data_IF_346051371148
#
_entry.id   IF_346051371148
#
_cell.length_a   1.000
_cell.length_b   1.000
_cell.length_c   1.000
_cell.angle_alpha   90.00
_cell.angle_beta   90.00
_cell.angle_gamma   90.00
#
_symmetry.space_group_name_H-M   'P 1'
#
loop_
_entity.id
_entity.type
_entity.pdbx_description
1 polymer ?
#
# COMPACT_ATOMS: atom_id res chain seq x y z
N UNK A 1 15.34 50.11 -3.31
CA UNK A 1 14.45 48.97 -3.64
C UNK A 1 14.64 48.05 -2.33
N UNK A 2 13.48 47.61 -1.90
CA UNK A 2 13.39 47.22 -0.56
C UNK A 2 13.19 45.86 -0.94
N UNK A 3 14.60 44.79 -0.73
CA UNK A 3 14.62 43.41 -0.54
C UNK A 3 13.30 42.99 -0.13
N UNK A 4 12.45 42.33 -0.92
CA UNK A 4 11.27 42.10 0.10
C UNK A 4 11.26 40.50 0.28
N UNK A 5 11.48 40.18 1.52
CA UNK A 5 12.25 39.36 2.31
C UNK A 5 10.55 38.28 2.53
N UNK A 6 10.27 37.33 1.18
CA UNK A 6 9.16 37.03 0.77
C UNK A 6 8.95 35.41 1.40
N UNK A 7 10.19 35.29 1.87
CA UNK A 7 10.78 33.94 2.79
C UNK A 7 9.98 34.32 4.35
N UNK A 8 10.12 35.08 5.03
CA UNK A 8 9.69 35.82 6.47
C UNK A 8 8.26 35.79 5.96
N UNK A 9 7.53 36.49 4.98
CA UNK A 9 6.28 36.95 4.51
C UNK A 9 5.27 35.58 4.55
N UNK A 10 5.61 34.73 3.32
CA UNK A 10 5.11 33.60 3.54
C UNK A 10 4.96 32.65 4.59
N UNK A 11 6.26 32.66 5.66
CA UNK A 11 6.12 31.91 6.88
C UNK A 11 4.92 32.20 7.93
N UNK A 12 5.07 33.85 7.36
CA UNK A 12 3.59 34.23 8.32
C UNK A 12 2.32 33.88 7.63
N UNK A 13 2.50 34.27 6.98
CA UNK A 13 1.19 33.71 5.82
C UNK A 13 0.40 32.10 6.12
N UNK A 14 1.90 31.68 5.95
CA UNK A 14 1.39 29.82 6.63
C UNK A 14 1.04 29.94 7.69
N UNK A 15 1.75 30.36 8.87
CA UNK A 15 0.90 30.10 10.10
C UNK A 15 0.23 30.55 10.58
N UNK A 16 -0.53 31.86 9.74
CA UNK A 16 -2.02 32.53 9.97
C UNK A 16 -2.62 31.37 9.23
N UNK A 17 -2.79 30.83 8.33
CA UNK A 17 -3.53 30.10 7.72
C UNK A 17 -3.44 28.72 8.43
N UNK A 18 -2.76 28.18 9.04
CA UNK A 18 -2.50 26.78 9.90
C UNK A 18 -3.89 27.26 10.67
N UNK A 19 -3.29 28.48 11.54
CA UNK A 19 -3.62 28.78 13.05
C UNK A 19 -5.65 29.27 12.57
N UNK A 20 -6.13 29.92 11.98
CA UNK A 20 -7.02 30.44 11.63
C UNK A 20 -7.99 30.07 10.50
N UNK A 21 -6.95 29.17 9.13
CA UNK A 21 -8.44 29.04 8.01
C UNK A 21 -8.50 26.97 8.32
N UNK A 22 -7.17 26.59 8.89
CA UNK A 22 -7.96 25.16 8.71
C UNK A 22 -8.83 24.95 9.80
N UNK A 23 -8.76 25.56 11.00
CA UNK A 23 -9.55 24.78 11.89
C UNK A 23 -11.29 25.48 11.90
N UNK A 24 -11.21 26.38 10.87
CA UNK A 24 -12.64 26.71 9.88
C UNK A 24 -12.86 26.07 9.12
N UNK A 25 -11.96 25.11 8.95
CA UNK A 25 -12.58 24.02 7.33
C UNK A 25 -11.87 25.07 6.37
N UNK A 26 -11.09 26.19 6.60
CA UNK A 26 -11.11 27.08 4.95
C UNK A 26 -9.56 26.34 4.25
N UNK A 27 -9.90 25.33 3.72
CA UNK A 27 -8.43 24.34 3.50
C UNK A 27 -7.73 24.90 1.87
N UNK A 28 -8.14 25.90 1.76
CA UNK A 28 -7.27 26.65 0.14
C UNK A 28 -5.83 27.31 0.54
N UNK A 29 -5.01 26.35 0.82
CA UNK A 29 -3.72 26.98 1.08
C UNK A 29 -3.11 27.81 -0.04
N UNK A 30 -3.98 27.64 -1.09
CA UNK A 30 -3.10 28.35 -2.54
C UNK A 30 -2.94 29.95 -2.65
N UNK A 31 -4.12 30.11 -1.35
CA UNK A 31 -3.86 31.65 -1.12
C UNK A 31 -2.60 32.01 -0.14
N UNK A 32 -1.79 31.06 -0.21
CA UNK A 32 -0.29 31.39 0.56
C UNK A 32 0.14 32.13 -0.52
N UNK A 33 0.39 31.37 -1.74
CA UNK A 33 1.00 31.79 -2.36
C UNK A 33 0.76 33.28 -3.26
N UNK A 34 -0.46 34.25 -3.05
CA UNK A 34 -1.09 35.43 -3.71
C UNK A 34 0.28 36.54 -3.30
N UNK A 35 0.94 36.39 -2.13
CA UNK A 35 1.72 37.25 -2.19
C UNK A 35 3.24 37.26 -3.00
N UNK A 36 3.32 36.08 -3.55
CA UNK A 36 4.47 35.89 -3.93
C UNK A 36 4.29 35.79 -5.37
N UNK A 37 4.61 36.83 -6.58
CA UNK A 37 4.00 37.85 -7.68
C UNK A 37 4.87 37.40 -8.56
N UNK A 38 5.93 36.16 -9.05
CA UNK A 38 6.81 35.69 -9.68
C UNK A 38 6.09 34.39 -10.09
N UNK A 39 6.09 34.19 -11.26
CA UNK A 39 5.55 32.99 -11.98
C UNK A 39 6.31 32.51 -13.03
N UNK A 40 6.79 31.27 -13.09
CA UNK A 40 7.14 30.30 -14.06
C UNK A 40 6.16 29.69 -14.92
N UNK A 41 5.95 29.92 -16.05
CA UNK A 41 4.83 29.54 -16.96
C UNK A 41 3.66 29.31 -16.56
N UNK A 42 3.11 30.33 -15.96
CA UNK A 42 2.18 31.01 -14.82
C UNK A 42 1.78 30.28 -13.83
N UNK A 43 2.93 29.19 -13.09
CA UNK A 43 2.63 29.02 -12.15
C UNK A 43 3.73 29.05 -10.56
N UNK A 44 2.73 28.70 -9.67
CA UNK A 44 4.11 29.21 -8.17
C UNK A 44 5.26 28.34 -8.90
N UNK A 45 6.54 28.62 -8.24
CA UNK A 45 7.77 27.98 -8.55
C UNK A 45 8.10 27.17 -7.29
N UNK A 46 8.31 25.57 -8.16
CA UNK A 46 8.47 24.69 -7.31
C UNK A 46 9.58 24.64 -6.10
N UNK A 47 10.52 25.42 -5.67
CA UNK A 47 11.30 26.54 -4.58
C UNK A 47 10.06 26.71 -3.69
N UNK A 48 9.23 27.76 -3.95
CA UNK A 48 7.93 28.30 -3.23
C UNK A 48 7.05 27.36 -2.52
N UNK A 49 6.74 26.60 -3.13
CA UNK A 49 5.98 25.22 -3.41
C UNK A 49 6.37 24.46 -2.05
N UNK A 50 8.03 24.10 -1.93
CA UNK A 50 8.75 23.54 -1.24
C UNK A 50 8.94 24.66 0.39
N UNK A 51 9.41 25.80 -0.01
CA UNK A 51 8.99 26.49 1.15
C UNK A 51 8.00 26.08 2.04
N UNK A 52 6.99 26.42 1.35
CA UNK A 52 5.61 26.57 2.20
C UNK A 52 5.48 25.01 2.98
N UNK A 53 5.56 23.53 2.17
CA UNK A 53 5.73 22.40 2.81
C UNK A 53 6.19 22.12 3.96
N UNK A 54 7.49 23.24 4.21
CA UNK A 54 8.41 22.98 5.01
C UNK A 54 8.10 23.68 6.18
N UNK A 55 7.55 25.11 5.97
CA UNK A 55 6.87 25.66 6.82
C UNK A 55 5.34 25.29 8.03
N UNK A 56 3.99 24.59 6.91
CA UNK A 56 3.70 23.30 6.88
C UNK A 56 4.10 22.42 8.11
N UNK A 57 5.03 21.53 7.62
CA UNK A 57 5.58 20.28 8.26
C UNK A 57 6.10 20.65 9.91
N UNK A 58 6.73 22.24 9.39
CA UNK A 58 7.60 22.77 11.60
C UNK A 58 6.35 22.53 12.26
N UNK A 59 5.00 23.10 11.75
CA UNK A 59 4.21 22.68 12.61
C UNK A 59 3.23 21.87 12.93
N UNK A 60 2.94 20.69 11.96
CA UNK A 60 1.78 19.89 12.06
C UNK A 60 2.40 19.01 12.44
N UNK A 61 4.02 18.39 12.34
CA UNK A 61 4.88 17.54 12.86
C UNK A 61 4.93 17.65 14.82
N UNK A 62 4.16 18.46 15.06
CA UNK A 62 4.50 18.53 16.91
C UNK A 62 3.25 18.12 17.04
N UNK A 63 1.86 18.68 16.49
CA UNK A 63 0.19 18.17 16.71
C UNK A 63 -0.12 18.01 15.62
N UNK A 64 -0.14 16.69 14.87
CA UNK A 64 -0.58 16.38 13.28
C UNK A 64 -2.28 16.25 13.72
N UNK A 65 -2.60 16.09 14.98
CA UNK A 65 -4.24 15.64 15.06
C UNK A 65 -5.50 16.25 14.61
N UNK A 66 -5.34 17.85 14.65
CA UNK A 66 -5.74 18.62 14.15
C UNK A 66 -6.00 19.16 12.47
N UNK A 67 -4.87 18.86 11.73
CA UNK A 67 -4.84 18.77 10.59
C UNK A 67 -5.17 17.47 9.62
N UNK A 68 -5.27 16.47 10.20
CA UNK A 68 -5.65 15.04 9.19
C UNK A 68 -6.99 15.47 8.35
N UNK A 69 -7.67 16.15 8.67
CA UNK A 69 -8.66 16.63 7.11
C UNK A 69 -8.04 17.50 6.29
N UNK A 70 -7.07 18.33 7.05
CA UNK A 70 -6.61 19.34 5.88
C UNK A 70 -5.52 18.33 4.78
N UNK A 71 -4.86 17.22 5.54
CA UNK A 71 -3.97 16.72 5.21
C UNK A 71 -4.59 15.50 3.63
N UNK A 72 -6.09 15.02 4.29
CA UNK A 72 -6.64 14.35 3.39
C UNK A 72 -6.81 14.92 1.89
N UNK A 73 -7.75 16.41 2.45
CA UNK A 73 -7.65 17.73 1.43
C UNK A 73 -6.62 17.98 0.63
N UNK A 74 -5.43 18.16 0.88
CA UNK A 74 -4.40 18.50 -0.07
C UNK A 74 -3.99 17.36 -1.13
N UNK A 75 -4.14 16.19 -0.28
CA UNK A 75 -3.92 15.12 -0.94
C UNK A 75 -4.68 14.16 -2.01
N UNK A 76 -6.08 14.79 -1.96
CA UNK A 76 -7.25 13.89 -2.68
C UNK A 76 -7.12 15.01 -3.98
N UNK A 77 -7.55 16.74 -3.66
CA UNK A 77 -8.19 17.69 -4.83
C UNK A 77 -7.34 18.85 -4.41
N UNK A 78 -5.83 19.08 -4.82
CA UNK A 78 -4.92 19.85 -4.64
C UNK A 78 -3.59 19.25 -5.67
N UNK A 79 -4.18 18.19 -6.14
CA UNK A 79 -3.33 17.73 -7.85
C UNK A 79 -1.69 17.42 -7.32
N UNK A 80 -0.76 17.27 -8.17
CA UNK A 80 0.11 17.05 -8.07
C UNK A 80 1.05 17.45 -7.04
N UNK A 81 1.33 19.37 -6.40
CA UNK A 81 1.71 19.86 -5.68
C UNK A 81 0.93 19.57 -4.24
N UNK A 82 -0.28 19.27 -4.18
CA UNK A 82 -0.94 18.86 -2.76
C UNK A 82 -0.13 17.74 -2.47
N UNK A 83 -0.16 16.46 -3.27
CA UNK A 83 0.62 15.42 -2.77
C UNK A 83 2.49 15.33 -2.46
N UNK A 84 2.60 16.57 -3.29
CA UNK A 84 4.24 16.17 -2.95
C UNK A 84 4.01 17.12 -1.58
N UNK A 85 3.36 18.21 -1.20
CA UNK A 85 3.14 18.63 -0.06
C UNK A 85 2.84 18.01 0.94
N UNK A 86 1.71 17.12 0.93
CA UNK A 86 1.56 15.86 1.79
C UNK A 86 2.37 14.64 2.22
N UNK A 87 3.13 14.42 0.90
CA UNK A 87 4.30 13.60 1.42
C UNK A 87 5.24 13.98 1.83
N UNK A 88 5.86 15.33 2.11
CA UNK A 88 6.74 16.09 2.56
C UNK A 88 6.33 16.25 4.31
N UNK A 89 4.97 16.31 4.58
CA UNK A 89 4.68 16.40 5.78
C UNK A 89 4.71 15.26 6.51
N UNK A 90 3.87 14.18 5.61
CA UNK A 90 4.04 12.79 6.26
C UNK A 90 5.24 12.20 6.90
N UNK A 91 6.18 11.84 5.81
CA UNK A 91 7.59 12.02 6.18
C UNK A 91 8.39 12.48 7.28
N UNK A 92 7.43 13.41 8.38
CA UNK A 92 7.78 13.25 9.74
C UNK A 92 6.61 12.83 10.42
N UNK A 93 5.60 13.30 10.34
CA UNK A 93 4.35 12.90 10.78
C UNK A 93 4.48 11.10 11.48
N UNK A 94 4.56 10.88 9.96
CA UNK A 94 4.86 9.04 10.37
C UNK A 94 5.91 8.39 11.04
N UNK A 95 6.85 8.98 11.41
CA UNK A 95 7.70 8.87 12.42
C UNK A 95 7.60 9.18 13.93
N UNK A 96 7.07 10.28 14.07
CA UNK A 96 7.07 11.06 15.43
C UNK A 96 5.49 10.62 15.96
N UNK A 97 4.75 10.56 14.91
CA UNK A 97 3.40 10.12 15.73
C UNK A 97 2.39 9.03 14.86
N UNK A 98 2.93 7.90 15.38
CA UNK A 98 2.50 6.79 14.36
C UNK A 98 0.82 6.78 14.85
N UNK A 99 0.31 7.05 15.67
CA UNK A 99 -1.39 7.21 16.10
C UNK A 99 -1.82 7.64 15.29
N UNK A 100 -1.52 9.20 15.04
CA UNK A 100 -1.96 9.90 13.83
C UNK A 100 -1.86 9.79 12.26
N UNK A 101 -0.79 9.18 12.06
CA UNK A 101 -0.44 8.29 10.88
C UNK A 101 -1.94 7.30 10.77
N UNK A 102 -1.99 6.20 11.86
CA UNK A 102 -2.90 5.66 11.52
C UNK A 102 -4.52 5.55 11.51
N UNK A 103 -5.11 6.79 12.23
CA UNK A 103 -6.00 7.75 11.86
C UNK A 103 -6.54 8.65 10.62
N UNK A 104 -5.13 8.82 10.39
CA UNK A 104 -5.23 9.21 8.90
C UNK A 104 -5.35 8.17 7.49
N UNK A 105 -4.82 7.16 7.54
CA UNK A 105 -5.10 5.85 7.02
C UNK A 105 -6.58 5.24 7.38
N UNK A 106 -6.86 4.96 8.68
CA UNK A 106 -8.16 4.32 8.54
C UNK A 106 -9.60 5.47 8.13
N UNK A 107 -9.31 6.92 8.31
CA UNK A 107 -10.17 7.89 7.51
C UNK A 107 -9.79 7.71 6.03
N UNK A 108 -9.36 8.08 5.11
CA UNK A 108 -8.95 7.83 3.96
C UNK A 108 -9.61 6.51 3.52
N UNK A 109 -8.81 5.15 4.02
CA UNK A 109 -9.75 4.24 3.79
C UNK A 109 -11.26 3.79 3.66
N UNK A 110 -11.66 4.52 5.21
CA UNK A 110 -13.21 4.47 4.94
C UNK A 110 -13.73 5.43 4.06
N UNK A 111 -13.23 6.29 3.56
CA UNK A 111 -13.84 7.28 2.26
C UNK A 111 -13.38 6.58 1.21
N UNK A 112 -12.11 5.54 0.80
CA UNK A 112 -12.44 5.19 -0.38
C UNK A 112 -12.96 4.24 -1.25
N UNK A 113 -13.89 4.44 -2.08
CA UNK A 113 -15.23 3.58 -2.77
C UNK A 113 -14.66 3.44 -4.12
N UNK A 114 -13.74 4.16 -5.12
CA UNK A 114 -13.46 4.06 -6.65
C UNK A 114 -12.07 3.16 -6.41
N UNK A 115 -12.14 2.08 -7.39
CA UNK A 115 -10.61 1.12 -7.47
C UNK A 115 -10.05 2.16 -7.80
N UNK A 116 -9.69 2.88 -8.64
CA UNK A 116 -8.63 3.96 -9.25
C UNK A 116 -8.26 4.55 -7.89
N UNK A 117 -9.15 4.86 -6.92
CA UNK A 117 -8.25 6.03 -6.10
C UNK A 117 -8.13 5.08 -4.88
N UNK A 118 -8.04 4.04 -4.59
CA UNK A 118 -7.53 2.93 -3.65
C UNK A 118 -5.97 2.58 -4.20
N UNK A 119 -5.78 2.32 -5.42
CA UNK A 119 -4.57 2.38 -6.18
C UNK A 119 -3.55 3.40 -5.78
N UNK A 120 -4.51 4.49 -6.47
CA UNK A 120 -3.62 5.85 -5.99
C UNK A 120 -3.14 5.93 -4.54
N UNK A 121 -3.99 5.82 -3.60
CA UNK A 121 -3.83 5.92 -2.20
C UNK A 121 -2.20 5.43 -1.62
N UNK A 122 -2.44 3.91 -2.35
CA UNK A 122 -1.83 3.28 -1.94
C UNK A 122 -0.29 3.40 -2.04
N UNK A 123 -0.42 3.63 -3.98
CA UNK A 123 1.07 3.80 -4.78
C UNK A 123 1.57 4.68 -4.03
N UNK A 124 1.10 5.85 -3.62
CA UNK A 124 1.26 7.80 -3.17
C UNK A 124 1.60 7.88 -1.71
N UNK A 125 1.04 6.82 -0.93
CA UNK A 125 1.10 7.17 0.64
C UNK A 125 0.94 6.04 1.35
N UNK A 126 1.04 4.85 1.40
CA UNK A 126 1.60 3.53 1.64
C UNK A 126 2.99 3.06 1.33
N UNK A 127 2.67 2.71 0.12
CA UNK A 127 3.97 2.11 -0.59
C UNK A 127 5.48 2.66 0.00
N UNK A 128 5.51 3.95 -0.11
CA UNK A 128 6.65 4.94 0.14
C UNK A 128 7.17 4.56 1.55
N UNK A 129 5.91 4.40 2.47
CA UNK A 129 6.39 4.57 3.94
C UNK A 129 6.51 2.80 4.03
N UNK A 130 5.73 2.37 3.58
CA UNK A 130 6.50 0.95 3.66
C UNK A 130 7.30 0.35 3.22
N UNK A 131 7.94 1.28 1.76
CA UNK A 131 9.08 0.80 1.69
C UNK A 131 10.12 1.51 2.09
N UNK A 132 10.37 2.39 2.88
CA UNK A 132 11.04 3.45 3.77
C UNK A 132 11.23 2.68 5.61
N UNK A 133 10.15 2.06 5.74
CA UNK A 133 10.21 1.44 7.09
C UNK A 133 9.20 0.40 7.18
N UNK A 134 9.89 -0.86 6.43
CA UNK A 134 9.25 -2.29 6.41
C UNK A 134 8.34 -2.85 8.07
N UNK A 135 9.74 -2.40 8.65
CA UNK A 135 9.24 -3.01 9.58
C UNK A 135 7.79 -2.85 10.66
N UNK A 136 7.84 -1.34 10.61
CA UNK A 136 6.47 0.02 10.83
C UNK A 136 5.28 -0.58 10.04
N UNK A 137 5.51 -0.79 8.83
CA UNK A 137 4.62 -0.66 8.11
C UNK A 137 4.03 -1.62 7.83
N UNK A 138 4.60 -2.90 7.52
CA UNK A 138 4.22 -4.48 7.20
C UNK A 138 2.74 -4.69 8.19
N UNK A 139 2.80 -4.95 9.11
CA UNK A 139 1.51 -5.28 10.33
C UNK A 139 0.26 -4.29 10.41
N UNK A 140 0.85 -2.81 9.45
CA UNK A 140 -0.08 -1.99 9.60
C UNK A 140 -0.82 -2.69 8.07
N UNK A 141 -0.46 -3.02 6.80
CA UNK A 141 -0.84 -3.35 5.58
C UNK A 141 -1.57 -5.01 5.73
N UNK A 142 -0.74 -5.84 6.84
CA UNK A 142 -1.40 -6.99 7.20
C UNK A 142 -2.93 -7.16 8.09
N UNK A 143 -2.93 -5.73 8.67
CA UNK A 143 -4.24 -5.52 9.83
C UNK A 143 -5.45 -5.18 8.61
N UNK A 144 -4.64 -4.05 7.85
CA UNK A 144 -5.62 -3.67 6.27
C UNK A 144 -6.29 -5.28 5.81
N UNK A 145 -5.70 -5.57 5.63
CA UNK A 145 -6.16 -7.04 5.13
C UNK A 145 -7.09 -7.85 5.91
N UNK A 146 -6.62 -8.16 7.30
CA UNK A 146 -7.73 -8.91 8.09
C UNK A 146 -8.90 -7.57 8.62
N UNK A 147 -8.74 -6.74 8.62
CA UNK A 147 -10.59 -5.99 9.16
C UNK A 147 -10.98 -5.65 8.33
N UNK A 148 -10.53 -5.68 6.38
CA UNK A 148 -11.13 -4.29 5.83
C UNK A 148 -12.56 -5.85 5.00
N UNK A 149 -13.30 -5.24 4.73
CA UNK A 149 -14.42 -6.09 4.13
C UNK A 149 -14.55 -5.35 2.12
N UNK A 150 -13.74 -4.49 1.92
CA UNK A 150 -13.88 -4.02 0.80
C UNK A 150 -12.75 -4.78 -0.41
N UNK A 151 -13.05 -5.79 -0.98
CA UNK A 151 -12.03 -6.69 -1.97
C UNK A 151 -11.21 -5.90 -2.96
N UNK A 152 -11.66 -4.81 -3.18
CA UNK A 152 -10.73 -4.07 -4.14
C UNK A 152 -9.26 -3.56 -3.04
N UNK A 153 -9.92 -3.09 -1.64
CA UNK A 153 -9.04 -2.29 -0.85
C UNK A 153 -7.97 -3.76 -0.56
N UNK A 154 -8.33 -5.34 -0.04
CA UNK A 154 -7.42 -6.24 0.21
C UNK A 154 -6.93 -6.56 -1.21
N UNK A 155 -7.16 -6.79 -2.43
CA UNK A 155 -6.55 -6.71 -3.41
C UNK A 155 -5.35 -5.82 -3.47
N UNK A 156 -5.69 -4.71 -3.68
CA UNK A 156 -4.68 -3.31 -3.24
C UNK A 156 -3.52 -3.71 -2.36
N UNK A 157 -3.86 -3.83 -0.88
CA UNK A 157 -2.67 -4.39 -0.31
C UNK A 157 -1.87 -5.95 -0.51
N UNK A 158 -2.66 -6.68 -1.57
CA UNK A 158 -1.89 -7.65 -1.63
C UNK A 158 -0.61 -7.08 -2.75
N UNK A 159 -0.66 -6.37 -3.52
CA UNK A 159 -0.89 -5.65 -5.13
C UNK A 159 0.68 -4.95 -3.82
N UNK A 160 0.76 -4.14 -2.64
CA UNK A 160 1.73 -3.18 -2.49
C UNK A 160 2.87 -4.53 -1.84
N UNK A 161 2.58 -5.44 -1.21
CA UNK A 161 2.96 -6.69 -0.55
C UNK A 161 4.25 -7.05 -1.82
N UNK A 162 3.41 -7.01 -2.78
CA UNK A 162 4.39 -7.59 -4.19
C UNK A 162 5.24 -7.01 -4.07
N UNK A 163 4.84 -5.13 -4.30
CA UNK A 163 5.56 -4.28 -4.57
C UNK A 163 6.94 -4.28 -3.85
N UNK A 164 6.56 -4.36 -2.26
CA UNK A 164 7.50 -4.15 -1.50
C UNK A 164 8.74 -5.37 -1.60
N UNK A 165 8.33 -6.85 -1.73
CA UNK A 165 8.68 -7.39 -2.23
C UNK A 165 10.37 -7.76 -3.11
N UNK A 166 9.62 -7.40 -4.28
CA UNK A 166 9.91 -6.75 -5.20
C UNK A 166 11.20 -5.93 -5.30
N UNK A 167 10.66 -4.49 -4.52
CA UNK A 167 12.09 -3.62 -4.05
C UNK A 167 12.99 -4.23 -3.42
N UNK A 168 13.09 -5.16 -2.06
CA UNK A 168 13.89 -5.93 -1.30
C UNK A 168 13.26 -7.45 -1.25
N UNK A 169 14.12 -7.83 -1.85
CA UNK A 169 14.10 -9.61 -1.56
C UNK A 169 14.83 -9.92 -0.32
N UNK A 170 15.38 -9.35 0.44
CA UNK A 170 15.46 -9.97 2.07
C UNK A 170 14.07 -9.73 2.90
N UNK A 171 12.57 -9.11 2.52
CA UNK A 171 11.51 -9.24 2.96
C UNK A 171 10.72 -10.09 2.09
N UNK A 172 11.17 -11.22 1.53
CA UNK A 172 9.94 -12.28 0.62
C UNK A 172 9.64 -13.10 1.82
N UNK A 173 10.34 -13.82 2.37
CA UNK A 173 10.17 -14.67 3.41
C UNK A 173 9.47 -14.56 4.50
N UNK A 174 9.82 -13.24 5.14
CA UNK A 174 9.11 -12.11 6.22
C UNK A 174 7.93 -12.05 5.74
N UNK A 175 7.48 -11.31 4.65
CA UNK A 175 5.75 -11.10 4.07
C UNK A 175 5.55 -12.12 4.05
N UNK A 176 5.80 -13.53 3.75
CA UNK A 176 5.08 -14.75 3.12
C UNK A 176 4.65 -15.03 4.71
N UNK A 177 5.39 -15.43 5.67
CA UNK A 177 5.06 -15.84 6.74
C UNK A 177 3.87 -14.86 7.36
N UNK A 178 4.01 -14.02 7.26
CA UNK A 178 2.78 -13.04 8.13
C UNK A 178 1.58 -12.97 7.27
N UNK A 179 1.76 -13.76 5.81
CA UNK A 179 0.51 -14.32 5.07
C UNK A 179 -0.09 -15.12 5.41
N UNK A 180 1.15 -16.22 5.96
CA UNK A 180 0.51 -18.03 6.64
C UNK A 180 -0.86 -17.89 7.37
N UNK A 181 -0.61 -16.93 7.93
CA UNK A 181 -2.47 -16.43 8.83
C UNK A 181 -3.54 -16.37 8.21
N UNK A 182 -3.53 -16.27 7.17
CA UNK A 182 -4.57 -16.00 6.35
C UNK A 182 -5.00 -17.40 4.96
N UNK A 183 -4.19 -17.98 5.05
CA UNK A 183 -4.37 -19.66 4.24
C UNK A 183 -5.68 -20.39 4.51
N UNK A 184 -6.64 -20.03 5.74
CA UNK A 184 -7.46 -20.57 6.30
C UNK A 184 -8.65 -20.03 6.10
N UNK A 185 -8.48 -18.66 5.40
CA UNK A 185 -9.42 -17.85 5.45
C UNK A 185 -10.82 -17.83 4.50
N UNK A 186 -11.96 -17.76 4.69
CA UNK A 186 -13.33 -18.21 4.31
C UNK A 186 -13.23 -16.57 3.11
N UNK A 187 -12.35 -15.78 2.84
CA UNK A 187 -12.66 -14.70 1.89
C UNK A 187 -11.90 -15.05 0.79
N UNK A 188 -12.83 -15.22 -0.16
CA UNK A 188 -11.83 -15.06 -1.83
C UNK A 188 -10.97 -14.18 -1.81
N UNK A 189 -10.94 -12.86 -1.96
CA UNK A 189 -10.15 -11.76 -2.21
C UNK A 189 -8.85 -11.65 -1.40
N UNK A 190 -8.95 -12.79 -0.05
CA UNK A 190 -7.69 -13.19 0.56
C UNK A 190 -7.20 -14.40 -0.19
N UNK A 191 -8.07 -15.12 -0.45
CA UNK A 191 -7.22 -16.38 -1.62
C UNK A 191 -6.65 -16.32 -2.62
N UNK A 192 -7.30 -15.28 -3.37
CA UNK A 192 -6.86 -14.79 -4.51
C UNK A 192 -5.71 -14.12 -4.44
N UNK A 193 -5.12 -13.33 -3.33
CA UNK A 193 -4.27 -12.11 -2.91
C UNK A 193 -2.69 -13.17 -2.38
N UNK A 194 -3.44 -14.14 -1.86
CA UNK A 194 -1.96 -15.57 -1.63
C UNK A 194 -1.77 -15.81 -2.69
N UNK A 195 -2.48 -16.77 -3.98
CA UNK A 195 -2.35 -17.18 -5.46
C UNK A 195 -1.42 -15.75 -5.76
N UNK A 196 -1.54 -14.54 -5.72
CA UNK A 196 -0.56 -13.27 -6.36
C UNK A 196 0.61 -13.43 -5.30
N UNK A 197 0.71 -13.63 -4.28
CA UNK A 197 1.98 -13.69 -3.50
C UNK A 197 2.87 -14.70 -3.95
N UNK A 198 2.16 -16.04 -4.27
CA UNK A 198 2.80 -17.44 -4.10
C UNK A 198 3.78 -16.85 -6.17
N UNK A 199 2.89 -16.44 -6.56
CA UNK A 199 2.88 -16.07 -8.27
C UNK A 199 4.06 -15.00 -8.11
N UNK A 200 4.12 -14.28 -7.30
CA UNK A 200 5.17 -13.20 -7.14
C UNK A 200 6.61 -13.98 -6.25
N UNK A 201 6.74 -14.58 -5.64
CA UNK A 201 7.66 -15.27 -5.00
C UNK A 201 8.05 -16.46 -5.63
N UNK A 202 7.64 -17.16 -6.99
CA UNK A 202 8.02 -17.39 -8.28
C UNK A 202 8.98 -17.19 -9.07
N UNK A 203 8.38 -15.71 -9.09
CA UNK A 203 9.96 -14.72 -10.07
C UNK A 203 10.68 -13.98 -8.95
N UNK A 204 10.98 -14.14 -7.25
CA UNK A 204 11.85 -13.40 -6.72
C UNK A 204 12.91 -14.66 -6.38
N UNK A 205 12.26 -15.74 -5.86
CA UNK A 205 12.94 -16.48 -5.34
C UNK A 205 12.42 -18.23 -5.63
N UNK A 206 12.72 -19.02 -6.72
CA UNK A 206 12.25 -19.52 -7.06
C UNK A 206 12.22 -20.86 -5.71
N UNK A 207 13.86 -21.22 -5.34
CA UNK A 207 13.93 -22.02 -4.19
C UNK A 207 12.93 -21.78 -3.36
N UNK A 208 12.66 -20.61 -2.95
CA UNK A 208 11.71 -20.63 -1.09
C UNK A 208 10.26 -20.95 -1.86
N UNK A 209 9.73 -20.76 -3.49
CA UNK A 209 8.53 -21.04 -3.76
C UNK A 209 8.23 -22.59 -3.83
N UNK A 210 9.35 -23.44 -3.77
CA UNK A 210 9.48 -25.00 -3.79
C UNK A 210 9.28 -25.47 -2.53
N UNK A 211 10.23 -24.46 -1.44
CA UNK A 211 10.45 -25.38 -0.24
C UNK A 211 8.99 -25.13 0.30
N UNK A 212 7.80 -23.68 -0.36
CA UNK A 212 6.64 -23.77 0.07
C UNK A 212 5.84 -25.16 -0.37
N UNK A 213 5.91 -25.19 -1.41
CA UNK A 213 5.14 -26.31 -1.92
C UNK A 213 5.53 -27.81 -1.44
N UNK A 214 6.66 -28.30 -0.56
CA UNK A 214 7.18 -28.99 0.06
C UNK A 214 6.79 -29.07 1.40
N UNK A 215 6.27 -28.01 1.61
CA UNK A 215 5.59 -27.85 3.26
C UNK A 215 4.46 -28.21 3.41
N UNK A 216 3.53 -27.59 2.33
CA UNK A 216 2.26 -27.57 2.27
C UNK A 216 1.44 -29.19 1.57
N UNK A 217 2.95 -30.24 0.67
CA UNK A 217 2.04 -30.99 0.17
C UNK A 217 1.39 -32.63 1.05
N UNK A 218 1.30 -32.37 1.97
CA UNK A 218 0.38 -33.27 2.86
C UNK A 218 -0.42 -32.66 3.09
N UNK A 219 -0.92 -31.38 3.15
CA UNK A 219 -1.97 -31.13 3.59
C UNK A 219 -3.23 -31.62 2.91
N UNK A 220 -4.74 -31.70 3.79
CA UNK A 220 -5.64 -32.45 3.27
C UNK A 220 -6.61 -30.93 3.82
N UNK A 221 -6.47 -30.15 3.31
CA UNK A 221 -7.40 -28.81 3.91
C UNK A 221 -8.00 -28.33 2.41
N UNK A 222 -8.67 -27.84 1.82
CA UNK A 222 -9.25 -27.48 0.21
C UNK A 222 -8.61 -26.44 0.11
N UNK A 223 -9.14 -25.81 1.17
CA UNK A 223 -8.76 -24.03 1.04
C UNK A 223 -6.87 -23.94 0.40
N UNK A 224 -6.26 -24.53 0.93
CA UNK A 224 -4.94 -24.37 1.00
C UNK A 224 -4.30 -25.21 -0.16
N UNK A 225 -5.16 -26.66 -0.89
CA UNK A 225 -4.95 -26.94 -1.93
C UNK A 225 -5.32 -26.17 -3.40
N UNK A 226 -6.93 -25.19 -2.77
CA UNK A 226 -7.05 -24.62 -3.88
C UNK A 226 -5.80 -23.10 -4.52
N UNK A 227 -5.87 -22.65 -3.08
CA UNK A 227 -4.29 -22.19 -3.55
C UNK A 227 -3.70 -22.21 -4.05
N UNK A 228 -3.03 -23.54 -3.64
CA UNK A 228 -1.57 -23.96 -4.16
C UNK A 228 -1.66 -24.74 -5.96
N UNK A 229 -3.12 -25.05 -6.00
CA UNK A 229 -3.88 -25.32 -7.52
C UNK A 229 -4.06 -24.09 -8.31
N UNK A 230 -3.89 -22.90 -7.76
CA UNK A 230 -3.88 -21.39 -8.70
C UNK A 230 -2.68 -20.74 -8.87
N UNK A 231 -1.89 -20.90 -7.31
CA UNK A 231 -0.82 -20.64 -7.41
C UNK A 231 0.16 -21.27 -8.32
N UNK A 232 0.42 -22.30 -9.01
CA UNK A 232 1.14 -23.20 -9.98
C UNK A 232 1.45 -22.24 -10.91
N UNK A 233 3.14 -21.90 -10.74
CA UNK A 233 3.99 -20.95 -11.90
C UNK A 233 4.50 -21.90 -12.91
N UNK A 234 4.83 -23.25 -13.21
CA UNK A 234 5.61 -23.97 -13.61
C UNK A 234 5.30 -25.55 -14.00
N UNK A 235 6.08 -26.17 -14.96
CA UNK A 235 5.48 -27.25 -15.16
C UNK A 235 7.15 -28.09 -14.51
N UNK A 236 7.03 -28.63 -13.12
CA UNK A 236 8.31 -29.22 -12.69
C UNK A 236 7.79 -30.95 -11.67
N UNK A 237 8.83 -31.98 -12.14
CA UNK A 237 8.39 -32.87 -11.33
C UNK A 237 7.61 -32.96 -10.17
N UNK A 238 8.37 -32.02 -9.35
CA UNK A 238 7.66 -31.45 -7.56
C UNK A 238 6.57 -31.72 -8.29
N UNK A 239 5.31 -30.73 -8.91
CA UNK A 239 4.02 -29.98 -8.89
C UNK A 239 3.54 -31.39 -9.73
N UNK A 240 4.27 -32.55 -10.81
CA UNK A 240 3.10 -33.78 -10.85
C UNK A 240 3.05 -34.30 -9.48
N UNK A 241 3.85 -34.63 -8.97
CA UNK A 241 3.93 -35.38 -7.60
C UNK A 241 2.51 -35.13 -7.12
N UNK A 242 2.83 -33.74 -6.90
CA UNK A 242 1.80 -33.31 -5.24
C UNK A 242 0.67 -33.25 -5.84
N UNK A 243 0.43 -33.11 -7.55
CA UNK A 243 -1.16 -32.92 -7.73
C UNK A 243 -1.72 -33.98 -8.12
N UNK A 244 -0.85 -35.20 -8.57
CA UNK A 244 -1.32 -36.72 -8.32
C UNK A 244 -1.92 -37.11 -7.04
N UNK A 245 -1.21 -36.72 -6.15
CA UNK A 245 -1.70 -37.31 -4.63
C UNK A 245 -3.10 -36.24 -4.77
N UNK A 246 -3.16 -35.17 -4.94
CA UNK A 246 -4.98 -34.53 -4.92
C UNK A 246 -5.68 -35.16 -5.65
N UNK A 247 -5.41 -35.36 -6.77
CA UNK A 247 -6.52 -36.33 -7.92
C UNK A 247 -6.64 -37.74 -6.92
N UNK A 248 -6.07 -38.07 -6.43
CA UNK A 248 -6.34 -39.50 -5.12
C UNK A 248 -7.25 -39.24 -4.40
N UNK A 249 -7.58 -37.90 -3.73
CA UNK A 249 -8.14 -37.63 -2.40
C UNK A 249 -9.80 -37.56 -2.66
N UNK A 250 -10.38 -38.54 -1.51
CA UNK A 250 -11.88 -38.47 -1.54
C UNK A 250 -12.94 -37.27 -1.71
N UNK A 251 -11.97 -36.19 -1.29
CA UNK A 251 -12.77 -34.68 -1.34
C UNK A 251 -12.83 -34.39 -2.53
N UNK A 252 -14.16 -34.16 -2.68
CA UNK A 252 -14.45 -33.22 -3.98
C UNK A 252 -13.96 -31.81 -4.61
N UNK A 253 -14.37 -31.41 -3.42
CA UNK A 253 -13.09 -30.00 -3.88
C UNK A 253 -11.54 -30.12 -4.19
N UNK A 254 -11.15 -30.89 -3.32
CA UNK A 254 -10.05 -31.22 -3.61
C UNK A 254 -9.38 -31.89 -4.89
N UNK A 255 -10.49 -33.07 -5.67
CA UNK A 255 -10.29 -33.51 -6.78
C UNK A 255 -10.50 -32.69 -7.94
N UNK A 256 -11.34 -31.17 -7.88
CA UNK A 256 -11.44 -30.31 -8.88
C UNK A 256 -10.19 -29.21 -9.15
N UNK A 257 -10.18 -28.86 -7.72
CA UNK A 257 -8.21 -28.27 -8.01
C UNK A 257 -7.49 -29.07 -8.24
N UNK A 258 -7.31 -30.02 -8.05
CA UNK A 258 -6.21 -31.04 -8.42
C UNK A 258 -6.10 -30.91 -10.05
N UNK A 259 -7.61 -31.04 -10.72
CA UNK A 259 -7.94 -31.33 -12.02
C UNK A 259 -7.76 -29.93 -13.09
N UNK A 260 -8.18 -28.55 -11.82
CA UNK A 260 -7.22 -27.62 -12.41
C UNK A 260 -6.35 -27.26 -12.75
N UNK A 261 -5.31 -27.69 -12.03
CA UNK A 261 -3.84 -27.61 -11.79
C UNK A 261 -3.48 -28.39 -12.78
N UNK A 262 -3.57 -29.53 -13.08
CA UNK A 262 -3.67 -30.45 -14.33
C UNK A 262 -3.57 -29.85 -15.82
N UNK A 263 -4.52 -29.30 -15.59
CA UNK A 263 -4.96 -27.96 -16.88
C UNK A 263 -3.93 -27.11 -17.02
N UNK A 264 -3.76 -26.48 -15.60
CA UNK A 264 -2.36 -25.23 -15.70
C UNK A 264 -0.92 -25.67 -16.06
N UNK A 265 -0.84 -27.00 -15.79
CA UNK A 265 0.45 -27.79 -15.77
C UNK A 265 0.90 -28.24 -17.97
N UNK A 266 -0.59 -28.30 -18.11
CA UNK A 266 -0.60 -28.89 -19.60
C UNK A 266 -0.79 -27.83 -20.85
N UNK A 267 -0.85 -26.35 -19.90
CA UNK A 267 -0.44 -25.15 -20.96
C UNK A 267 0.67 -24.78 -20.75
N UNK A 268 1.63 -24.72 -19.36
CA UNK A 268 2.81 -24.87 -19.29
C UNK A 268 3.88 -25.38 -19.79
N UNK A 269 3.66 -26.31 -20.22
CA UNK A 269 4.11 -27.53 -20.86
C UNK A 269 4.30 -27.56 -22.47
N UNK A 270 3.33 -26.11 -22.72
CA UNK A 270 3.50 -25.63 -24.37
C UNK A 270 4.66 -24.32 -24.82
#
# INVERSE_FOLDING_TARGET
MITYDWQQRLKKDTLDFLENKVPENDFDFEIIYNIYPERVNGEVPQPVITFVAKEMRKVIQNDPDPYIDFLLYIHNDKGENGKKIFNYVMNKVTIKHPDTYDKILKKAISELNEKGDIKKFFDSIILPLLKKYPEKYLDQVISIIRSESNDDIIDYAFSILCKLMKSNKKKVKETYHKIESFWNSEKESIRQGIVQILKCIFKLDKRFYHDIYKEYQNTYNPNFIEILSEGICEDSPLMHEIIERWEKSGNIRIKKAAHSAQKTLKKLKR
#
